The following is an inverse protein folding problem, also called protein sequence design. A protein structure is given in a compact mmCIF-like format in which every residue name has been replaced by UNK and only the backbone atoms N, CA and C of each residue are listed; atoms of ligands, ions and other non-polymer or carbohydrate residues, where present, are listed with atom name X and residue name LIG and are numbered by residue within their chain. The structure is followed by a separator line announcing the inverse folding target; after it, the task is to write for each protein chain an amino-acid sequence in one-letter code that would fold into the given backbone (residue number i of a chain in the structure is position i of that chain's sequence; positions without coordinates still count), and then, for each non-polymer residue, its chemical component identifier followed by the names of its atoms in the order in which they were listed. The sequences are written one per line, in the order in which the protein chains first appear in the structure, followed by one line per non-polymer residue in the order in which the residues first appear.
data_IF_917863044371
#
_entry.id   IF_917863044371
#
_cell.length_a   1.000
_cell.length_b   1.000
_cell.length_c   1.000
_cell.angle_alpha   90.00
_cell.angle_beta   90.00
_cell.angle_gamma   90.00
#
_symmetry.space_group_name_H-M   'P 1'
#
loop_
_entity.id
_entity.type
_entity.pdbx_description
1 polymer ?
#
# COMPACT_ATOMS: atom_id res chain seq x y z
N UNK A 1 21.98 -39.62 -10.83
CA UNK A 1 22.38 -38.10 -10.88
C UNK A 1 23.60 -37.61 -10.57
N UNK A 2 24.19 -36.76 -10.88
CA UNK A 2 25.61 -36.62 -10.18
C UNK A 2 25.30 -35.95 -8.76
N UNK A 3 26.18 -35.78 -8.09
CA UNK A 3 25.96 -34.46 -6.82
C UNK A 3 26.12 -33.12 -7.37
N UNK A 4 26.96 -32.66 -8.36
CA UNK A 4 26.80 -31.92 -9.37
C UNK A 4 25.11 -31.06 -9.52
N UNK A 5 24.52 -31.97 -10.46
CA UNK A 5 23.35 -31.80 -11.00
C UNK A 5 22.02 -31.84 -9.84
N UNK A 6 22.41 -32.77 -8.41
CA UNK A 6 21.63 -32.45 -7.68
C UNK A 6 21.46 -31.16 -6.62
N UNK A 7 22.33 -30.66 -6.56
CA UNK A 7 22.63 -29.10 -5.78
C UNK A 7 22.18 -28.43 -7.18
N UNK A 8 22.13 -28.35 -8.09
CA UNK A 8 21.81 -27.09 -8.85
C UNK A 8 19.83 -27.68 -8.80
N UNK A 9 19.61 -28.59 -8.74
CA UNK A 9 18.39 -29.28 -8.86
C UNK A 9 17.67 -28.45 -7.76
N UNK A 10 17.96 -28.92 -6.15
CA UNK A 10 17.51 -28.32 -5.28
C UNK A 10 17.91 -26.35 -4.87
N UNK A 11 18.92 -25.87 -5.84
CA UNK A 11 19.00 -24.23 -5.40
C UNK A 11 17.75 -23.94 -6.35
N UNK A 12 17.08 -24.46 -7.54
CA UNK A 12 16.48 -23.90 -8.49
C UNK A 12 15.14 -24.00 -7.50
N UNK A 13 14.88 -25.35 -7.09
CA UNK A 13 12.92 -25.45 -6.49
C UNK A 13 13.63 -24.41 -5.24
N UNK A 14 14.86 -24.25 -4.58
CA UNK A 14 14.37 -22.92 -3.28
C UNK A 14 13.96 -21.69 -4.04
N UNK A 15 14.58 -21.53 -5.43
CA UNK A 15 14.63 -20.16 -6.23
C UNK A 15 12.91 -19.99 -5.91
N UNK A 16 12.15 -21.41 -6.71
CA UNK A 16 11.05 -21.43 -6.86
C UNK A 16 10.05 -21.32 -5.96
N UNK A 17 10.61 -21.77 -5.05
CA UNK A 17 9.76 -21.26 -3.59
C UNK A 17 9.80 -19.85 -3.31
N UNK A 18 10.98 -19.23 -3.00
CA UNK A 18 10.87 -18.01 -3.06
C UNK A 18 10.15 -17.04 -4.32
N UNK A 19 10.04 -17.21 -4.86
CA UNK A 19 9.11 -16.87 -6.30
C UNK A 19 7.83 -17.11 -5.96
N UNK A 20 7.64 -18.00 -5.56
CA UNK A 20 5.84 -18.39 -5.04
C UNK A 20 5.56 -17.73 -3.76
N UNK A 21 6.49 -17.40 -2.61
CA UNK A 21 6.38 -16.66 -1.70
C UNK A 21 6.08 -15.07 -1.89
N UNK A 22 6.77 -14.41 -3.08
CA UNK A 22 6.89 -13.20 -3.76
C UNK A 22 5.63 -13.41 -4.00
N UNK A 23 4.99 -13.85 -5.04
CA UNK A 23 4.04 -14.03 -5.34
C UNK A 23 2.39 -13.87 -4.51
N UNK A 24 2.67 -14.57 -3.32
CA UNK A 24 1.42 -14.36 -2.09
C UNK A 24 1.62 -13.09 -1.50
N UNK A 25 2.70 -12.84 -1.43
CA UNK A 25 3.04 -11.10 -0.61
C UNK A 25 2.48 -10.40 -1.42
N UNK A 26 2.69 -10.30 -3.11
CA UNK A 26 2.28 -9.23 -3.50
C UNK A 26 0.81 -9.52 -3.98
N UNK A 27 0.09 -10.64 -3.95
CA UNK A 27 -1.52 -10.59 -4.07
C UNK A 27 -1.80 -10.11 -3.06
N UNK A 28 -1.43 -10.53 -1.60
CA UNK A 28 -1.97 -9.84 -0.30
C UNK A 28 -1.95 -8.11 -0.06
N UNK A 29 -1.00 -7.92 -0.87
CA UNK A 29 -0.37 -6.35 -1.08
C UNK A 29 -1.49 -5.83 -1.49
N UNK A 30 -1.87 -6.23 -2.86
CA UNK A 30 -3.10 -6.02 -3.73
C UNK A 30 -4.40 -5.96 -3.37
N UNK A 31 -4.76 -6.77 -1.92
CA UNK A 31 -5.39 -6.99 -1.67
C UNK A 31 -6.08 -5.80 -0.43
N UNK A 32 -4.86 -5.83 -0.04
CA UNK A 32 -4.87 -4.19 1.20
C UNK A 32 -4.74 -2.98 0.36
N UNK A 33 -4.22 -3.03 -0.19
CA UNK A 33 -4.36 -1.44 -1.79
C UNK A 33 -5.94 -1.51 -2.29
N UNK A 34 -6.47 -2.34 -3.01
CA UNK A 34 -7.45 -2.40 -2.93
C UNK A 34 -8.57 -2.01 -2.28
N UNK A 35 -8.40 -2.46 -0.76
CA UNK A 35 -9.67 -2.55 0.14
C UNK A 35 -9.67 -1.06 0.21
N UNK A 36 -8.27 -0.73 0.58
CA UNK A 36 -8.04 0.92 1.61
C UNK A 36 -8.82 1.86 0.37
N UNK A 37 -8.31 1.50 -1.20
CA UNK A 37 -8.95 2.39 -2.12
C UNK A 37 -10.57 2.50 -2.08
N UNK A 38 -11.38 1.44 -1.23
CA UNK A 38 -12.79 1.32 -1.61
C UNK A 38 -13.06 2.01 -0.45
N UNK A 39 -12.58 1.70 0.84
CA UNK A 39 -12.96 2.53 2.21
C UNK A 39 -12.82 4.23 1.84
N UNK A 40 -11.70 4.78 1.17
CA UNK A 40 -11.67 6.47 0.80
C UNK A 40 -12.41 6.40 -0.32
N UNK A 41 -13.06 5.78 -1.12
CA UNK A 41 -14.61 6.17 -2.17
C UNK A 41 -15.69 5.87 -1.26
N UNK A 42 -15.67 5.40 0.00
CA UNK A 42 -16.88 5.47 0.79
C UNK A 42 -16.64 6.44 2.28
N UNK A 43 -15.21 7.16 1.25
CA UNK A 43 -15.43 8.75 3.20
C UNK A 43 -14.44 8.26 4.09
N UNK A 44 -14.04 6.49 4.51
CA UNK A 44 -13.33 6.52 5.54
C UNK A 44 -11.93 7.93 5.59
N UNK A 45 -11.37 8.35 7.03
CA UNK A 45 -10.62 8.99 7.44
C UNK A 45 -9.24 8.63 6.69
N UNK A 46 -8.62 9.78 5.77
CA UNK A 46 -7.10 9.42 5.40
C UNK A 46 -6.59 8.79 6.18
N UNK A 47 -6.45 10.07 7.01
CA UNK A 47 -5.12 8.80 8.18
C UNK A 47 -5.33 7.77 9.03
N UNK A 48 -6.69 7.19 8.88
CA UNK A 48 -7.07 5.58 8.97
C UNK A 48 -5.88 4.86 7.88
N UNK A 49 -6.86 5.25 6.91
CA UNK A 49 -6.03 4.84 5.59
C UNK A 49 -4.83 4.61 5.54
N UNK A 50 -4.02 5.63 5.69
CA UNK A 50 -2.84 5.33 6.00
C UNK A 50 -2.14 4.77 7.08
N UNK A 51 -2.45 4.97 7.98
CA UNK A 51 -2.05 4.07 9.11
C UNK A 51 -2.11 2.57 8.61
N UNK A 52 -3.06 2.15 8.20
CA UNK A 52 -3.69 0.98 7.78
C UNK A 52 -2.05 0.31 6.37
N UNK A 53 -1.97 1.44 5.67
CA UNK A 53 -1.05 0.63 4.54
C UNK A 53 0.75 0.53 4.73
N UNK A 54 0.29 2.06 6.34
CA UNK A 54 2.24 1.62 6.60
C UNK A 54 2.42 0.36 7.29
N UNK A 55 1.09 -0.24 7.88
CA UNK A 55 1.42 -1.68 8.40
C UNK A 55 0.76 -3.18 7.88
N UNK A 56 0.62 -2.83 6.36
CA UNK A 56 0.14 -3.88 5.54
C UNK A 56 0.59 -4.08 4.31
N UNK A 57 1.40 -3.11 3.80
CA UNK A 57 2.22 -2.80 3.03
C UNK A 57 3.59 -3.14 3.25
N UNK A 58 4.56 -3.94 2.06
CA UNK A 58 5.78 -4.06 2.70
C UNK A 58 6.77 -2.83 2.68
N UNK A 59 7.97 -2.64 3.79
CA UNK A 59 8.29 -1.44 3.72
C UNK A 59 9.53 -1.18 2.29
N UNK A 60 9.86 -2.13 1.61
CA UNK A 60 10.35 -1.59 0.38
C UNK A 60 9.47 -0.71 -1.03
N UNK A 61 8.20 -1.14 -0.66
CA UNK A 61 7.31 0.07 -1.78
C UNK A 61 6.49 0.91 -0.79
N UNK A 62 6.62 0.67 0.58
CA UNK A 62 5.82 1.13 1.60
C UNK A 62 6.10 2.91 1.66
N UNK A 63 7.52 3.35 1.54
CA UNK A 63 7.99 4.51 1.50
C UNK A 63 7.77 5.08 0.26
N UNK A 64 7.78 5.03 -1.15
CA UNK A 64 7.50 5.27 -2.29
C UNK A 64 5.81 5.91 -2.61
N UNK A 65 4.96 5.08 -1.49
CA UNK A 65 3.82 5.26 -1.53
C UNK A 65 3.65 6.39 -0.48
N UNK A 66 3.74 6.21 0.35
CA UNK A 66 3.65 7.76 1.78
C UNK A 66 4.33 8.54 0.62
N UNK A 67 5.11 8.60 0.06
CA UNK A 67 5.83 10.29 -0.61
C UNK A 67 4.79 10.53 -1.54
N UNK A 68 3.91 10.01 -2.21
CA UNK A 68 2.97 10.34 -3.40
C UNK A 68 1.50 10.26 -2.68
N UNK A 69 1.38 10.06 -1.30
CA UNK A 69 0.08 10.72 -0.47
C UNK A 69 -0.02 11.72 0.42
N UNK A 70 1.51 11.78 0.28
CA UNK A 70 1.91 12.89 1.65
C UNK A 70 1.04 14.57 1.04
N UNK A 71 1.37 14.99 -0.67
CA UNK A 71 1.22 16.10 -0.59
C UNK A 71 -0.57 16.15 -0.87
N UNK A 72 -1.22 14.87 -0.95
CA UNK A 72 -2.95 14.78 -1.20
C UNK A 72 -3.40 14.89 0.22
N UNK A 73 -2.79 14.61 1.03
CA UNK A 73 -3.49 14.75 2.66
C UNK A 73 -3.57 16.43 3.12
N UNK A 74 -2.14 16.81 2.33
CA UNK A 74 -1.66 18.38 3.09
C UNK A 74 -3.18 19.28 2.59
N UNK A 75 -3.24 19.02 1.58
CA UNK A 75 -4.07 20.05 0.56
C UNK A 75 -5.87 19.65 1.50
N UNK A 76 -5.47 18.83 1.46
CA UNK A 76 -7.63 18.68 2.31
C UNK A 76 -7.76 19.44 3.07
N UNK A 77 -6.90 20.50 3.99
CA UNK A 77 -7.21 21.44 5.43
C UNK A 77 -7.36 22.88 4.22
N UNK A 78 -7.10 22.85 2.90
CA UNK A 78 -7.14 24.18 2.55
C UNK A 78 -8.83 24.29 1.56
N UNK A 79 -9.57 23.41 1.36
CA UNK A 79 -10.83 23.55 0.60
C UNK A 79 -12.05 23.59 1.60
N UNK A 80 -11.71 24.09 2.38
CA UNK A 80 -13.11 24.90 2.79
C UNK A 80 -13.29 26.47 2.74
N UNK A 81 -14.21 26.52 1.90
CA UNK A 81 -14.49 27.90 1.38
C UNK A 81 -15.21 28.27 3.05
N UNK A 82 -14.61 29.22 3.45
CA UNK A 82 -15.73 30.22 4.68
C UNK A 82 -16.79 30.62 3.55
N UNK A 83 -17.60 30.40 3.40
CA UNK A 83 -18.81 31.16 2.91
C UNK A 83 -19.39 31.82 4.47
N UNK A 84 -18.97 33.11 3.95
CA UNK A 84 -19.45 34.23 4.39
C UNK A 84 -21.10 34.22 4.71
N UNK A 85 -20.97 34.24 5.99
CA UNK A 85 -21.98 35.68 6.49
C UNK A 85 -21.97 37.04 6.24
N UNK A 86 -22.65 37.52 5.55
CA UNK A 86 -23.01 39.04 5.73
C UNK A 86 -24.59 38.74 6.59
N UNK A 87 -24.93 39.80 7.78
CA UNK A 87 -26.16 40.19 8.54
C UNK A 87 -25.55 40.32 10.07
N UNK A 88 -25.70 41.72 10.17
CA UNK A 88 -26.92 42.62 10.10
C UNK A 88 -27.50 42.62 10.82
N UNK A 89 -27.49 43.01 11.86
CA UNK A 89 -28.92 43.76 12.85
C UNK A 89 -28.18 44.24 13.80
#
# INVERSE_FOLDING_TARGET
MTERSERLLNALEVEISNVSKLEHVLARTRAVLREHATRLRLGENAEMVMTGLRLNVPSETSLSLLERVDPVLSLGFADTPDDGYPGGA
#
